data_IF_223885938848
#
_entry.id   IF_223885938848
#
_cell.length_a   1.000
_cell.length_b   1.000
_cell.length_c   1.000
_cell.angle_alpha   90.00
_cell.angle_beta   90.00
_cell.angle_gamma   90.00
#
_symmetry.space_group_name_H-M   'P 1'
#
loop_
_entity.id
_entity.type
_entity.pdbx_description
1 polymer ?
#
# COMPACT_ATOMS: atom_id res chain seq x y z
N UNK A 1 1.00 -28.28 20.45
CA UNK A 1 -0.10 -26.73 20.45
C UNK A 1 1.26 -26.10 19.33
N UNK A 2 1.03 -25.60 18.55
CA UNK A 2 2.12 -24.60 17.52
C UNK A 2 2.42 -23.45 18.58
N UNK A 3 2.89 -22.48 19.20
CA UNK A 3 2.80 -21.26 19.58
C UNK A 3 1.46 -20.57 18.92
N UNK A 4 1.47 -19.72 19.35
CA UNK A 4 0.37 -18.30 19.10
C UNK A 4 1.31 -17.28 18.85
N UNK A 5 0.70 -16.26 17.67
CA UNK A 5 1.27 -15.21 17.72
C UNK A 5 1.49 -14.20 18.94
N UNK A 6 0.99 -14.21 20.12
CA UNK A 6 1.00 -14.00 21.34
C UNK A 6 2.36 -14.08 21.93
N UNK A 7 2.30 -15.12 21.88
CA UNK A 7 3.47 -15.92 22.50
C UNK A 7 5.03 -15.69 21.92
N UNK A 8 5.17 -14.91 21.15
CA UNK A 8 6.63 -13.96 20.26
C UNK A 8 6.65 -12.86 20.60
N UNK A 9 5.56 -12.24 21.62
CA UNK A 9 5.50 -10.49 22.32
C UNK A 9 6.95 -10.91 23.54
N UNK A 10 8.08 -10.35 23.24
CA UNK A 10 9.06 -10.68 24.53
C UNK A 10 9.34 -8.70 24.68
N UNK A 11 8.77 -9.09 25.69
CA UNK A 11 8.98 -6.81 25.58
C UNK A 11 10.11 -6.31 25.80
N UNK A 12 11.16 -6.98 25.99
CA UNK A 12 12.65 -6.37 25.58
C UNK A 12 13.19 -6.42 24.85
N UNK A 13 12.96 -7.87 23.14
CA UNK A 13 13.05 -7.87 22.14
C UNK A 13 12.64 -8.28 21.06
N UNK A 14 11.16 -7.60 21.23
CA UNK A 14 10.19 -7.94 19.56
C UNK A 14 10.91 -7.34 18.39
N UNK A 15 12.25 -6.79 18.42
CA UNK A 15 12.75 -6.60 17.30
C UNK A 15 13.30 -7.42 16.60
N UNK A 16 13.64 -8.88 17.31
CA UNK A 16 14.03 -9.88 16.60
C UNK A 16 13.26 -10.72 15.76
N UNK A 17 11.66 -10.62 15.86
CA UNK A 17 10.83 -10.99 15.37
C UNK A 17 10.59 -10.33 14.03
N UNK A 18 11.19 -8.95 13.56
CA UNK A 18 10.80 -8.35 12.80
C UNK A 18 11.99 -8.26 11.35
N UNK A 19 11.15 -7.73 9.98
CA UNK A 19 12.38 -7.38 8.89
C UNK A 19 12.60 -6.33 8.85
N UNK A 20 13.83 -6.10 8.66
CA UNK A 20 13.78 -4.66 8.37
C UNK A 20 13.90 -4.44 7.01
N UNK A 21 12.99 -3.74 6.06
CA UNK A 21 13.71 -2.96 4.85
C UNK A 21 14.94 -1.92 4.78
N UNK A 22 15.58 -1.93 4.22
CA UNK A 22 16.94 -0.46 3.98
C UNK A 22 15.82 0.69 3.74
N UNK A 23 15.80 1.97 3.60
CA UNK A 23 15.85 3.16 3.32
C UNK A 23 17.03 4.13 3.12
N UNK A 24 16.93 4.66 2.08
CA UNK A 24 18.01 5.86 1.93
C UNK A 24 17.51 7.30 2.89
N UNK A 25 18.88 7.56 3.61
CA UNK A 25 18.95 8.49 4.43
C UNK A 25 18.38 9.67 3.91
N UNK A 26 18.28 10.54 4.60
CA UNK A 26 17.94 12.19 4.17
C UNK A 26 19.47 12.68 4.68
N UNK A 27 20.75 13.58 4.27
CA UNK A 27 19.99 14.27 2.41
C UNK A 27 20.53 13.25 1.25
N UNK A 28 20.82 11.89 1.64
CA UNK A 28 21.57 10.60 0.64
C UNK A 28 21.01 10.89 -0.68
N UNK A 29 19.44 10.77 -0.75
CA UNK A 29 18.67 10.95 -1.51
C UNK A 29 18.75 11.84 -2.50
N UNK A 30 18.67 12.82 -2.03
CA UNK A 30 18.36 14.21 -2.95
C UNK A 30 18.90 14.51 -3.71
N UNK A 31 20.28 14.21 -4.36
CA UNK A 31 20.87 14.39 -5.54
C UNK A 31 19.67 13.58 -6.85
N UNK A 32 19.61 12.27 -6.36
CA UNK A 32 18.55 11.68 -7.29
C UNK A 32 16.84 12.06 -7.54
N UNK A 33 16.68 13.14 -6.00
CA UNK A 33 15.32 13.39 -6.42
C UNK A 33 15.09 14.82 -7.16
N UNK A 34 16.79 15.42 -6.93
CA UNK A 34 16.53 16.92 -7.40
C UNK A 34 16.76 16.37 -9.57
N UNK A 35 17.51 15.05 -9.58
CA UNK A 35 17.48 14.85 -11.17
C UNK A 35 16.02 14.52 -11.73
N UNK A 36 15.14 14.04 -10.61
CA UNK A 36 14.19 13.77 -11.50
C UNK A 36 13.19 14.66 -11.13
N UNK A 37 13.30 15.74 -10.15
CA UNK A 37 12.49 16.53 -10.25
C UNK A 37 12.35 17.99 -11.00
N UNK A 38 14.09 17.91 -11.00
CA UNK A 38 13.66 19.45 -12.34
C UNK A 38 13.20 19.94 -13.35
N UNK A 39 13.21 18.08 -14.16
CA UNK A 39 12.36 18.46 -15.48
C UNK A 39 11.19 19.10 -15.41
N UNK A 40 10.31 18.40 -13.85
CA UNK A 40 9.07 18.40 -14.00
C UNK A 40 9.03 19.81 -13.71
N UNK A 41 9.48 20.54 -12.93
CA UNK A 41 9.86 22.08 -12.12
C UNK A 41 9.54 23.01 -13.48
N UNK A 42 10.76 22.30 -14.21
CA UNK A 42 11.24 23.28 -16.02
C UNK A 42 9.73 23.25 -16.25
N UNK A 43 9.27 21.90 -16.96
CA UNK A 43 7.74 22.34 -17.35
C UNK A 43 6.29 23.07 -16.62
N UNK A 44 6.42 22.77 -15.47
CA UNK A 44 5.72 23.53 -14.72
C UNK A 44 5.49 25.44 -14.58
N UNK A 45 7.16 25.58 -14.67
CA UNK A 45 7.24 27.17 -15.12
C UNK A 45 6.78 27.72 -16.49
N UNK A 46 7.40 26.55 -17.61
CA UNK A 46 7.06 27.12 -18.71
C UNK A 46 5.05 27.21 -19.03
N UNK A 47 4.80 25.98 -18.22
CA UNK A 47 2.71 25.84 -18.02
C UNK A 47 2.34 26.95 -17.26
N UNK A 48 3.24 28.04 -16.13
CA UNK A 48 2.69 28.80 -15.83
C UNK A 48 3.07 29.99 -16.27
N UNK A 49 3.93 30.56 -17.47
CA UNK A 49 4.02 31.89 -18.57
C UNK A 49 2.76 31.38 -19.51
N UNK A 50 2.57 29.98 -19.94
CA UNK A 50 1.61 29.88 -20.93
C UNK A 50 -0.16 30.06 -20.29
N UNK A 51 -0.02 29.85 -19.28
CA UNK A 51 -1.79 29.69 -18.72
C UNK A 51 -2.16 31.36 -18.81
N UNK A 52 -3.60 31.01 -18.81
CA UNK A 52 -4.28 32.66 -18.65
C UNK A 52 -4.55 32.91 -17.20
N UNK A 53 -4.87 31.96 -16.66
CA UNK A 53 -5.51 31.55 -15.34
C UNK A 53 -5.34 30.34 -14.55
N UNK A 54 -5.73 30.12 -13.10
CA UNK A 54 -5.36 28.53 -12.63
C UNK A 54 -6.04 27.62 -12.94
N UNK A 55 -6.93 27.85 -13.94
CA UNK A 55 -7.99 26.72 -14.27
C UNK A 55 -7.44 26.22 -15.09
N UNK A 56 -7.43 26.75 -16.23
CA UNK A 56 -6.34 27.10 -17.45
C UNK A 56 -5.44 26.18 -17.47
N UNK A 57 -4.35 26.65 -16.00
CA UNK A 57 -3.25 26.29 -15.86
C UNK A 57 -3.73 24.62 -15.67
N UNK A 58 -4.47 24.02 -14.99
CA UNK A 58 -5.39 22.51 -14.89
C UNK A 58 -5.34 22.12 -16.26
N UNK A 59 -6.19 22.52 -17.41
CA UNK A 59 -6.03 22.19 -18.61
C UNK A 59 -5.17 21.49 -19.43
N UNK A 60 -3.85 22.72 -19.37
CA UNK A 60 -3.00 22.56 -20.08
C UNK A 60 -1.97 21.56 -19.08
N UNK A 61 -1.74 21.19 -17.87
CA UNK A 61 -1.55 19.98 -17.55
C UNK A 61 -2.58 19.14 -17.41
N UNK A 62 -3.54 18.99 -18.12
CA UNK A 62 -4.46 17.82 -18.74
C UNK A 62 -4.02 17.13 -19.94
N UNK A 63 -3.38 18.16 -20.67
CA UNK A 63 -2.89 18.07 -22.36
C UNK A 63 -1.81 16.70 -22.51
N UNK A 64 -0.61 17.19 -21.23
CA UNK A 64 0.77 16.57 -20.82
C UNK A 64 0.39 14.90 -20.79
N UNK A 65 1.72 14.14 -21.10
CA UNK A 65 2.02 12.77 -20.93
C UNK A 65 2.44 12.64 -19.62
N UNK A 66 1.94 11.07 -19.51
CA UNK A 66 2.70 10.42 -18.45
C UNK A 66 3.68 9.88 -18.84
N UNK A 67 4.57 9.67 -18.14
CA UNK A 67 4.58 10.20 -16.29
C UNK A 67 4.89 11.44 -16.28
N UNK A 68 5.46 12.74 -16.56
CA UNK A 68 5.26 13.75 -16.16
C UNK A 68 4.44 14.51 -15.46
N UNK A 69 2.72 14.27 -16.43
CA UNK A 69 1.55 15.13 -15.98
C UNK A 69 1.10 14.43 -14.53
N UNK A 70 1.30 13.41 -14.02
CA UNK A 70 1.39 13.01 -12.40
C UNK A 70 2.36 13.78 -11.41
N UNK A 71 3.29 14.36 -11.80
CA UNK A 71 4.18 15.64 -11.15
C UNK A 71 3.59 16.52 -11.31
N UNK A 72 3.44 16.74 -12.48
CA UNK A 72 2.68 18.28 -12.72
C UNK A 72 1.40 18.56 -11.97
N UNK A 73 0.75 17.08 -11.33
CA UNK A 73 -0.63 17.42 -11.02
C UNK A 73 -0.44 17.41 -8.97
N UNK A 74 0.84 16.90 -8.93
CA UNK A 74 1.64 17.31 -7.28
C UNK A 74 1.99 18.74 -7.20
N UNK A 75 3.10 19.14 -8.28
CA UNK A 75 2.70 20.54 -7.95
C UNK A 75 1.68 21.37 -8.10
N UNK A 76 0.50 21.06 -8.82
CA UNK A 76 -0.36 22.16 -9.29
C UNK A 76 -1.21 21.82 -7.44
N UNK A 77 -1.09 20.56 -6.77
CA UNK A 77 -1.84 20.57 -5.53
C UNK A 77 -1.11 21.31 -4.71
N UNK A 78 0.36 21.55 -4.77
CA UNK A 78 0.66 22.58 -3.39
C UNK A 78 0.57 23.68 -3.77
N UNK A 79 0.69 24.50 -4.97
CA UNK A 79 0.81 25.62 -5.13
C UNK A 79 -0.62 26.47 -5.68
N UNK A 80 -1.51 25.40 -5.96
CA UNK A 80 -2.53 26.02 -6.17
C UNK A 80 -4.39 25.62 -5.79
N UNK A 81 -4.03 24.30 -5.74
CA UNK A 81 -5.54 23.98 -4.93
C UNK A 81 -5.01 22.57 -3.85
N UNK A 82 -5.00 22.63 -2.71
CA UNK A 82 -4.28 21.68 -1.76
C UNK A 82 -5.35 21.11 -1.28
N UNK A 83 -6.97 21.07 -2.03
CA UNK A 83 -8.31 20.67 -1.28
C UNK A 83 -8.55 19.50 -2.35
N UNK A 84 -7.89 19.77 -3.38
CA UNK A 84 -8.13 18.76 -4.34
C UNK A 84 -7.34 17.53 -4.33
N UNK A 85 -7.33 16.52 -4.67
CA UNK A 85 -6.27 15.00 -4.60
C UNK A 85 -5.78 14.50 -6.15
N UNK A 86 -4.06 14.17 -5.61
CA UNK A 86 -3.80 13.79 -7.03
C UNK A 86 -4.70 12.64 -7.73
N UNK A 87 -5.30 11.81 -7.48
CA UNK A 87 -5.93 10.82 -7.60
C UNK A 87 -6.98 11.45 -8.68
N UNK A 88 -8.13 12.30 -8.01
CA UNK A 88 -9.24 13.86 -8.61
C UNK A 88 -8.47 13.95 -9.60
N UNK A 89 -7.46 14.61 -9.85
CA UNK A 89 -6.63 15.71 -10.70
C UNK A 89 -6.21 14.94 -11.98
N UNK A 90 -5.52 12.97 -11.74
CA UNK A 90 -5.71 12.34 -12.77
C UNK A 90 -6.56 11.76 -13.87
N UNK A 91 -7.43 12.27 -13.11
CA UNK A 91 -9.28 11.58 -14.28
C UNK A 91 -9.21 12.84 -15.69
N UNK A 92 -8.13 12.82 -16.45
CA UNK A 92 -8.47 13.85 -17.47
C UNK A 92 -10.01 14.04 -17.64
N UNK A 93 -11.04 13.48 -17.61
CA UNK A 93 -11.78 13.28 -18.34
C UNK A 93 -12.96 14.47 -17.44
N UNK A 94 -12.10 14.26 -16.13
CA UNK A 94 -13.32 15.18 -14.78
C UNK A 94 -12.53 16.64 -15.03
N UNK A 95 -11.69 16.69 -15.17
CA UNK A 95 -10.97 18.20 -15.37
C UNK A 95 -12.09 19.55 -15.41
N UNK A 96 -12.83 19.30 -15.97
CA UNK A 96 -14.11 20.32 -16.52
C UNK A 96 -14.79 20.54 -14.97
N UNK A 97 -15.10 19.26 -14.46
CA UNK A 97 -16.01 18.69 -13.05
C UNK A 97 -15.12 19.64 -12.20
N UNK A 98 -13.71 19.09 -11.80
CA UNK A 98 -12.85 19.57 -11.47
C UNK A 98 -13.01 20.83 -11.00
N UNK A 99 -12.43 21.56 -12.35
CA UNK A 99 -12.80 23.28 -12.52
C UNK A 99 -14.30 23.74 -11.62
N UNK A 100 -15.02 23.28 -12.14
CA UNK A 100 -16.28 24.00 -11.79
C UNK A 100 -16.93 23.37 -10.23
N UNK A 101 -16.02 22.44 -9.50
CA UNK A 101 -16.74 22.32 -8.62
C UNK A 101 -15.36 22.68 -7.08
N UNK A 102 -14.17 22.93 -7.15
CA UNK A 102 -13.70 23.56 -6.70
C UNK A 102 -12.29 24.98 -7.23
N UNK A 103 -12.95 25.03 -8.44
CA UNK A 103 -12.22 26.43 -9.21
C UNK A 103 -11.91 28.02 -8.47
N UNK A 104 -12.94 28.25 -7.91
CA UNK A 104 -13.50 29.25 -7.02
C UNK A 104 -12.42 28.98 -5.80
N UNK A 105 -12.29 27.78 -5.29
CA UNK A 105 -11.04 27.89 -4.04
C UNK A 105 -10.01 27.91 -5.18
N UNK A 106 -9.10 27.82 -6.17
CA UNK A 106 -8.01 28.15 -6.77
C UNK A 106 -7.45 29.22 -6.40
N UNK A 107 -5.72 29.35 -5.72
CA UNK A 107 -5.36 30.52 -6.02
C UNK A 107 -5.00 31.19 -6.93
N UNK A 108 -4.80 32.14 -7.09
CA UNK A 108 -4.96 33.26 -8.34
C UNK A 108 -3.36 32.97 -8.83
N UNK A 109 -3.91 33.22 -10.07
CA UNK A 109 -2.25 32.88 -11.01
C UNK A 109 -1.29 33.53 -10.86
N UNK A 110 -1.52 34.98 -10.56
CA UNK A 110 -0.42 35.93 -9.96
C UNK A 110 0.21 35.54 -9.06
N UNK A 111 -0.30 35.04 -7.74
CA UNK A 111 0.03 34.84 -6.57
C UNK A 111 0.72 33.32 -6.75
N UNK A 112 0.48 32.19 -6.99
CA UNK A 112 0.49 31.49 -7.94
C UNK A 112 2.01 31.38 -8.27
N UNK A 113 2.31 32.31 -9.85
CA UNK A 113 4.17 32.69 -9.98
C UNK A 113 4.63 33.41 -9.16
N UNK A 114 3.91 34.42 -8.38
CA UNK A 114 5.11 35.10 -7.06
C UNK A 114 5.91 34.04 -6.39
N UNK A 115 4.80 33.16 -5.73
CA UNK A 115 5.33 31.99 -5.28
C UNK A 115 5.97 31.08 -5.27
N UNK A 116 5.72 30.39 -6.53
CA UNK A 116 6.79 29.82 -7.47
C UNK A 116 7.98 30.08 -7.92
N UNK A 117 7.97 31.47 -8.36
CA UNK A 117 9.61 32.28 -9.05
C UNK A 117 10.24 32.71 -7.42
N UNK A 118 9.72 32.64 -6.20
CA UNK A 118 10.22 33.21 -4.81
C UNK A 118 11.02 31.45 -4.75
N UNK A 119 10.94 30.57 -5.09
CA UNK A 119 11.77 29.36 -4.54
C UNK A 119 12.57 29.32 -5.10
N UNK A 120 13.97 28.53 -4.52
CA UNK A 120 15.24 28.09 -5.09
C UNK A 120 14.70 27.15 -6.51
N UNK A 121 15.99 27.26 -7.23
CA UNK A 121 15.58 26.37 -8.61
C UNK A 121 17.20 25.81 -8.58
N UNK A 122 17.26 24.16 -8.45
CA UNK A 122 15.69 23.10 -8.15
C UNK A 122 15.24 23.73 -6.56
N UNK A 123 14.12 23.46 -6.52
CA UNK A 123 13.42 23.34 -5.44
C UNK A 123 13.65 21.87 -4.49
N UNK A 124 14.80 22.12 -3.59
CA UNK A 124 15.13 21.19 -3.07
C UNK A 124 14.18 20.53 -2.23
N UNK A 125 13.52 21.54 -1.24
CA UNK A 125 12.42 20.85 -0.14
C UNK A 125 11.49 20.54 -0.76
N UNK A 126 10.88 20.92 -1.97
CA UNK A 126 9.69 20.11 -2.78
C UNK A 126 10.24 19.25 -3.69
N UNK A 127 10.91 18.41 -3.95
CA UNK A 127 12.19 17.17 -4.89
C UNK A 127 12.33 16.32 -3.25
N UNK A 128 12.56 16.82 -2.78
CA UNK A 128 12.56 15.92 -1.30
C UNK A 128 11.23 15.34 -0.97
N UNK A 129 10.14 16.32 -0.76
CA UNK A 129 8.94 15.80 -0.46
C UNK A 129 8.00 14.90 -1.39
N UNK A 130 8.40 15.17 -2.35
CA UNK A 130 7.73 14.27 -3.31
C UNK A 130 8.05 13.04 -3.81
N UNK A 131 9.95 13.04 -3.42
CA UNK A 131 10.42 12.07 -3.31
C UNK A 131 9.84 10.60 -2.09
N UNK A 132 9.69 11.10 -0.93
CA UNK A 132 8.61 10.44 -0.19
C UNK A 132 7.78 9.79 -0.99
N UNK A 133 7.11 10.16 -1.93
CA UNK A 133 5.44 9.52 -2.49
C UNK A 133 6.37 8.99 -3.55
N UNK A 134 7.40 8.71 -3.86
CA UNK A 134 7.85 8.05 -4.74
C UNK A 134 7.96 6.45 -4.15
N UNK A 135 8.97 6.06 -3.21
CA UNK A 135 9.26 5.14 -2.64
C UNK A 135 7.55 4.32 -1.64
N UNK A 136 6.20 5.33 -1.85
CA UNK A 136 5.68 4.79 -1.01
C UNK A 136 5.16 3.51 -1.41
N UNK A 137 5.22 2.30 -0.52
CA UNK A 137 4.55 0.98 -0.80
C UNK A 137 5.81 -0.23 -1.46
N UNK A 138 7.08 0.31 -1.33
CA UNK A 138 8.19 0.02 -1.93
C UNK A 138 8.24 -1.13 -0.58
N UNK A 139 8.57 -1.16 0.59
CA UNK A 139 8.47 -2.13 1.79
C UNK A 139 7.45 -3.01 1.77
N UNK A 140 6.65 -2.69 0.87
CA UNK A 140 5.11 -3.53 1.03
C UNK A 140 5.40 -4.59 -0.33
N UNK A 141 5.66 -4.25 -1.23
CA UNK A 141 6.34 -5.02 -2.05
C UNK A 141 7.73 -5.73 -2.15
N UNK A 142 8.30 -5.66 -1.36
CA UNK A 142 9.57 -6.15 -0.56
C UNK A 142 9.26 -7.33 0.32
N UNK A 143 7.92 -7.03 0.96
CA UNK A 143 7.89 -8.16 1.98
C UNK A 143 6.92 -9.39 1.42
N UNK A 144 6.24 -9.00 0.02
CA UNK A 144 5.08 -9.73 -0.75
C UNK A 144 6.22 -10.66 -1.21
N UNK A 145 7.32 -9.95 -2.32
CA UNK A 145 7.96 -10.34 -2.65
C UNK A 145 9.06 -11.45 -2.36
N UNK A 146 9.55 -11.42 -0.82
CA UNK A 146 10.26 -12.24 0.11
C UNK A 146 9.63 -13.50 0.43
N UNK A 147 8.13 -13.12 0.98
CA UNK A 147 7.31 -14.20 1.44
C UNK A 147 6.94 -14.99 -0.05
N UNK A 148 6.38 -14.88 -1.35
CA UNK A 148 6.28 -15.59 -2.46
C UNK A 148 7.59 -16.34 -2.82
N UNK A 149 8.70 -15.50 -2.92
CA UNK A 149 10.01 -16.60 -3.29
C UNK A 149 10.16 -17.52 -1.84
N UNK A 150 9.79 -17.25 -0.48
CA UNK A 150 9.94 -18.38 0.25
C UNK A 150 9.01 -19.33 0.26
N UNK A 151 7.83 -19.31 -0.34
CA UNK A 151 6.53 -20.24 -0.17
C UNK A 151 6.75 -20.64 -1.83
N UNK A 152 7.16 -20.41 -2.53
CA UNK A 152 7.65 -20.88 -3.72
C UNK A 152 8.73 -22.17 -3.78
N UNK A 153 9.87 -21.74 -3.11
CA UNK A 153 11.23 -22.75 -2.70
C UNK A 153 10.68 -23.73 -1.61
N UNK A 154 9.39 -23.79 -0.21
CA UNK A 154 9.49 -23.94 0.59
C UNK A 154 8.22 -25.28 0.16
N UNK A 155 6.69 -24.63 -0.63
CA UNK A 155 5.56 -25.50 -1.04
C UNK A 155 5.43 -25.35 -2.46
N UNK A 156 6.22 -25.26 -3.50
CA UNK A 156 5.56 -24.84 -5.55
C UNK A 156 5.64 -25.90 -5.79
N UNK A 157 5.94 -27.44 -5.11
CA UNK A 157 5.74 -28.62 -5.73
C UNK A 157 4.11 -29.01 -5.64
N UNK A 158 3.42 -28.74 -4.15
CA UNK A 158 2.33 -29.20 -4.02
C UNK A 158 1.45 -28.07 -4.28
N UNK A 159 1.81 -26.68 -4.27
CA UNK A 159 0.28 -25.77 -3.97
C UNK A 159 1.51 -24.52 -5.00
N UNK A 160 0.19 -23.47 -5.43
CA UNK A 160 0.91 -22.23 -6.18
C UNK A 160 0.09 -21.02 -5.24
N UNK A 161 1.03 -20.33 -5.27
CA UNK A 161 0.55 -19.08 -4.51
C UNK A 161 0.45 -17.92 -5.73
N UNK A 162 -0.90 -17.37 -5.84
CA UNK A 162 -1.56 -16.27 -6.89
C UNK A 162 -1.39 -15.12 -6.19
N UNK A 163 -0.49 -14.19 -6.83
CA UNK A 163 -0.79 -12.80 -6.47
C UNK A 163 -0.22 -11.73 -7.07
N UNK A 164 -0.01 -10.49 -6.66
CA UNK A 164 1.23 -9.55 -7.50
C UNK A 164 2.37 -9.52 -6.43
N UNK A 165 3.88 -9.99 -7.25
CA UNK A 165 4.74 -10.42 -6.42
C UNK A 165 5.38 -8.94 -5.99
N UNK A 166 5.12 -8.02 -6.29
CA UNK A 166 4.94 -6.56 -6.89
C UNK A 166 4.03 -5.68 -6.95
N UNK A 167 4.49 -4.22 -7.13
CA UNK A 167 3.15 -3.44 -7.86
C UNK A 167 2.53 -4.09 -8.90
N UNK A 168 0.90 -4.58 -7.96
CA UNK A 168 -0.20 -5.23 -9.58
C UNK A 168 -1.45 -4.93 -8.57
N UNK A 169 -2.76 -5.38 -9.42
CA UNK A 169 -3.72 -5.62 -9.14
C UNK A 169 -3.91 -6.92 -7.78
N UNK A 170 -4.60 -6.28 -6.66
CA UNK A 170 -4.96 -7.42 -5.83
C UNK A 170 -5.65 -8.69 -6.46
N UNK A 171 -5.68 -9.76 -5.79
CA UNK A 171 -6.61 -10.61 -5.85
C UNK A 171 -8.27 -10.23 -5.48
N UNK A 172 -8.98 -10.66 -6.60
CA UNK A 172 -10.46 -9.86 -6.10
C UNK A 172 -11.21 -11.83 -5.92
N UNK A 173 -11.20 -12.01 -4.74
CA UNK A 173 -11.70 -13.19 -4.09
C UNK A 173 -12.69 -13.89 -4.53
N UNK A 174 -13.86 -12.90 -5.35
CA UNK A 174 -15.48 -13.44 -5.78
C UNK A 174 -14.75 -14.07 -7.49
N UNK A 175 -13.70 -14.05 -7.75
CA UNK A 175 -13.41 -13.92 -8.80
C UNK A 175 -12.24 -15.44 -8.82
N UNK A 176 -12.34 -15.78 -7.58
CA UNK A 176 -11.33 -17.58 -7.40
C UNK A 176 -12.26 -18.17 -6.70
N UNK A 177 -12.74 -17.80 -5.63
CA UNK A 177 -13.94 -18.60 -4.41
C UNK A 177 -15.59 -18.55 -5.10
N UNK A 178 -15.66 -19.94 -5.35
CA UNK A 178 -17.09 -20.36 -5.83
C UNK A 178 -18.35 -20.16 -5.07
N UNK A 179 -18.85 -19.12 -5.52
CA UNK A 179 -20.16 -18.72 -4.25
C UNK A 179 -19.84 -17.55 -3.55
N UNK A 180 -18.65 -17.23 -3.51
CA UNK A 180 -17.99 -15.66 -2.79
C UNK A 180 -18.82 -14.73 -3.71
N UNK A 181 -19.49 -13.59 -3.41
CA UNK A 181 -20.14 -13.15 -4.24
C UNK A 181 -19.10 -11.45 -3.47
N UNK A 182 -19.06 -11.54 -2.85
CA UNK A 182 -18.31 -10.20 -1.90
C UNK A 182 -16.49 -9.44 -2.83
N UNK A 183 -17.03 -8.36 -3.12
CA UNK A 183 -15.29 -7.98 -3.69
C UNK A 183 -14.35 -7.61 -2.83
N UNK A 184 -14.01 -8.59 -2.01
CA UNK A 184 -13.00 -8.70 -1.04
C UNK A 184 -11.67 -8.48 -1.87
N UNK A 185 -10.89 -7.33 -1.79
CA UNK A 185 -9.51 -7.83 -2.86
C UNK A 185 -8.41 -8.28 -1.08
N UNK A 186 -7.43 -9.02 -1.68
CA UNK A 186 -6.74 -10.08 -1.12
C UNK A 186 -5.19 -9.81 -1.69
N UNK A 187 -3.99 -9.67 -0.77
CA UNK A 187 -2.63 -9.15 -1.87
C UNK A 187 -1.93 -10.72 -2.56
N UNK A 188 -2.65 -12.02 -1.72
CA UNK A 188 -2.72 -13.62 -2.60
C UNK A 188 -3.63 -14.57 -2.07
N UNK A 189 -3.63 -15.43 -2.85
CA UNK A 189 -4.53 -16.64 -2.32
C UNK A 189 -3.33 -17.68 -3.01
N UNK A 190 -3.46 -19.02 -1.80
CA UNK A 190 -2.42 -20.01 -2.22
C UNK A 190 -3.77 -21.04 -2.56
N UNK A 191 -3.26 -21.75 -3.47
CA UNK A 191 -4.17 -23.03 -3.60
C UNK A 191 -3.92 -24.20 -4.07
N UNK A 192 -4.36 -25.84 -3.96
CA UNK A 192 -3.53 -26.68 -4.56
C UNK A 192 -3.09 -26.56 -5.51
N UNK A 193 -2.35 -26.53 -6.38
CA UNK A 193 -1.11 -26.95 -8.13
C UNK A 193 -2.30 -28.14 -8.60
N UNK A 194 -2.93 -28.83 -8.19
CA UNK A 194 -3.50 -30.45 -9.06
C UNK A 194 -4.84 -29.83 -8.68
N UNK A 195 -5.24 -29.62 -7.76
CA UNK A 195 -7.00 -29.47 -7.68
C UNK A 195 -7.51 -28.28 -7.52
N UNK A 196 -6.65 -27.39 -7.87
CA UNK A 196 -6.89 -25.91 -7.65
C UNK A 196 -7.75 -25.33 -6.35
N UNK A 197 -7.84 -26.40 -5.74
CA UNK A 197 -8.81 -25.73 -4.44
C UNK A 197 -7.87 -24.74 -3.64
N UNK A 198 -8.73 -23.69 -3.66
CA UNK A 198 -8.42 -22.54 -2.39
C UNK A 198 -7.82 -23.32 -1.01
N UNK A 199 -7.13 -22.81 -0.39
CA UNK A 199 -6.54 -23.05 0.95
C UNK A 199 -5.91 -22.21 1.66
N UNK A 200 -5.76 -21.46 1.24
CA UNK A 200 -5.55 -20.02 2.19
C UNK A 200 -4.96 -18.46 1.43
N UNK A 201 -6.06 -17.29 2.04
CA UNK A 201 -6.30 -16.15 1.84
C UNK A 201 -5.25 -15.29 2.43
N UNK A 202 -4.31 -14.53 1.75
CA UNK A 202 -3.48 -13.90 2.03
C UNK A 202 -3.78 -12.27 1.90
N UNK A 203 -3.23 -11.60 3.75
CA UNK A 203 -3.36 -9.78 3.43
C UNK A 203 -1.85 -9.65 3.84
N UNK A 204 -1.48 -8.94 3.53
CA UNK A 204 0.03 -8.65 3.84
C UNK A 204 0.22 -6.88 3.99
N UNK A 205 0.82 -6.64 4.58
CA UNK A 205 1.42 -5.25 5.37
C UNK A 205 2.73 -5.20 5.95
N UNK A 206 3.48 -3.94 5.34
CA UNK A 206 4.78 -3.65 6.44
C UNK A 206 4.44 -2.22 6.80
N UNK A 207 4.83 -2.66 8.80
CA UNK A 207 4.20 -1.44 9.57
C UNK A 207 5.48 -0.61 9.94
N UNK A 208 5.43 0.66 9.23
CA UNK A 208 6.78 1.29 9.30
C UNK A 208 6.99 2.39 10.33
N UNK A 209 6.04 3.37 10.11
CA UNK A 209 5.96 4.17 11.74
C UNK A 209 4.24 4.47 11.68
N UNK A 210 3.82 4.02 12.35
CA UNK A 210 2.31 4.99 12.34
C UNK A 210 1.54 4.64 14.07
N UNK A 211 0.57 4.86 14.01
CA UNK A 211 -0.28 4.91 15.20
C UNK A 211 -1.65 5.73 15.03
N UNK A 212 -2.74 5.50 16.19
CA UNK A 212 -4.08 6.39 16.04
C UNK A 212 -4.66 5.78 15.24
N UNK A 213 -5.86 6.59 14.94
CA UNK A 213 -6.82 6.18 14.11
C UNK A 213 -6.44 5.17 12.77
N UNK A 214 -5.23 5.52 11.94
CA UNK A 214 -5.26 4.41 10.80
C UNK A 214 -5.11 3.20 11.52
N UNK A 215 -4.31 2.89 12.80
CA UNK A 215 -4.32 2.07 13.11
C UNK A 215 -5.69 0.87 13.42
N UNK A 216 -6.50 1.57 14.61
CA UNK A 216 -7.93 0.82 14.49
C UNK A 216 -8.86 0.71 12.89
N UNK A 217 -8.36 1.93 12.28
CA UNK A 217 -9.38 1.08 11.18
C UNK A 217 -8.86 -0.13 10.08
N UNK A 218 -7.43 -0.78 10.37
CA UNK A 218 -6.92 -1.56 9.51
C UNK A 218 -7.32 -2.88 10.72
N UNK A 219 -7.28 -2.99 11.47
CA UNK A 219 -7.66 -4.50 12.43
C UNK A 219 -9.11 -4.21 12.45
N UNK A 220 -10.40 -3.17 12.14
CA UNK A 220 -11.54 -3.60 11.95
C UNK A 220 -11.58 -3.94 10.49
N UNK A 221 -10.90 -3.68 9.50
CA UNK A 221 -10.53 -3.78 8.00
C UNK A 221 -10.57 -5.30 8.01
N UNK A 222 -9.32 -5.89 8.69
CA UNK A 222 -8.88 -7.15 8.47
C UNK A 222 -9.52 -8.40 9.38
N UNK A 223 -10.45 -7.67 10.53
CA UNK A 223 -11.50 -8.27 11.14
C UNK A 223 -12.87 -8.81 10.49
N UNK A 224 -13.06 -8.31 9.47
CA UNK A 224 -14.57 -7.65 8.40
C UNK A 224 -13.81 -9.39 7.67
N UNK A 225 -12.58 -8.50 7.11
CA UNK A 225 -12.15 -9.80 5.84
C UNK A 225 -12.18 -11.19 6.41
N UNK A 226 -11.66 -11.43 7.74
CA UNK A 226 -11.69 -12.88 8.76
C UNK A 226 -13.15 -13.22 8.82
N UNK A 227 -14.36 -12.46 9.61
CA UNK A 227 -15.39 -12.52 9.14
C UNK A 227 -15.92 -13.22 8.17
N UNK A 228 -15.77 -12.42 6.95
CA UNK A 228 -16.25 -13.09 5.39
C UNK A 228 -15.68 -13.97 5.26
N UNK A 229 -14.07 -14.59 5.60
CA UNK A 229 -14.16 -16.21 5.10
C UNK A 229 -14.39 -17.27 5.97
N UNK A 230 -14.61 -16.77 7.64
CA UNK A 230 -14.98 -18.01 8.46
C UNK A 230 -16.43 -18.36 7.82
N UNK A 231 -17.35 -17.10 7.75
CA UNK A 231 -18.44 -17.47 6.62
C UNK A 231 -18.84 -17.77 5.97
N UNK A 232 -17.77 -17.81 5.00
CA UNK A 232 -17.51 -18.57 3.75
C UNK A 232 -17.42 -19.69 3.88
N UNK A 233 -16.18 -20.58 4.57
CA UNK A 233 -15.92 -21.99 5.07
C UNK A 233 -17.32 -22.47 5.78
N UNK A 234 -17.94 -21.95 6.15
CA UNK A 234 -19.23 -22.68 7.03
C UNK A 234 -20.57 -22.90 6.03
N UNK A 235 -20.58 -21.77 5.41
CA UNK A 235 -21.34 -21.54 4.17
C UNK A 235 -21.03 -22.57 3.48
N UNK A 236 -19.94 -23.28 3.00
CA UNK A 236 -19.68 -23.88 2.01
C UNK A 236 -19.02 -25.37 2.17
N UNK A 237 -18.56 -24.97 3.38
CA UNK A 237 -18.19 -26.69 4.01
C UNK A 237 -16.61 -26.84 3.75
N UNK A 238 -16.30 -25.66 3.38
CA UNK A 238 -14.91 -25.53 2.69
C UNK A 238 -13.79 -25.08 4.08
N UNK A 239 -12.67 -25.68 4.07
CA UNK A 239 -11.42 -24.94 5.54
C UNK A 239 -10.63 -24.00 4.35
N UNK A 240 -11.28 -22.53 4.65
CA UNK A 240 -10.47 -21.05 3.86
C UNK A 240 -9.81 -20.80 4.94
N UNK A 241 -8.20 -20.98 5.35
CA UNK A 241 -7.79 -20.23 5.98
C UNK A 241 -7.10 -18.45 5.70
N UNK A 242 -6.36 -18.18 6.51
CA UNK A 242 -6.54 -16.55 6.31
C UNK A 242 -5.31 -16.24 7.20
N UNK A 243 -3.86 -16.17 6.26
CA UNK A 243 -2.80 -15.77 7.00
C UNK A 243 -2.62 -14.39 6.58
N UNK A 244 -2.10 -13.72 7.60
CA UNK A 244 -1.55 -12.17 8.00
C UNK A 244 -0.44 -11.97 7.90
N UNK A 245 0.14 -11.77 6.85
CA UNK A 245 1.78 -11.54 6.70
C UNK A 245 1.75 -9.99 7.39
N UNK A 246 1.97 -9.98 8.68
CA UNK A 246 2.35 -8.49 9.02
C UNK A 246 3.75 -8.38 9.61
N UNK A 247 4.48 -7.36 9.34
CA UNK A 247 6.20 -6.94 9.37
C UNK A 247 6.62 -5.58 9.88
N UNK A 248 7.23 -5.42 10.56
CA UNK A 248 8.17 -4.15 10.22
C UNK A 248 8.38 -3.75 11.98
N UNK A 249 8.86 -2.43 12.15
CA UNK A 249 9.12 -2.05 13.32
C UNK A 249 7.81 -1.55 13.67
N UNK A 250 6.59 -0.93 13.16
CA UNK A 250 5.80 -0.47 14.10
C UNK A 250 4.88 -1.78 15.20
N UNK A 251 5.20 -3.03 14.77
CA UNK A 251 4.96 -4.25 15.65
C UNK A 251 5.43 -3.72 17.08
N UNK A 252 6.94 -2.93 16.94
CA UNK A 252 7.76 -2.94 18.04
C UNK A 252 7.20 -2.56 19.49
N UNK A 253 5.89 -1.05 18.94
CA UNK A 253 5.10 -0.41 19.58
C UNK A 253 4.47 -1.21 20.71
N UNK A 254 3.61 -2.54 20.32
CA UNK A 254 2.93 -3.36 20.67
C UNK A 254 1.74 -3.33 21.19
N UNK A 255 0.94 -2.00 20.65
CA UNK A 255 -0.15 -2.61 20.51
C UNK A 255 -0.85 -3.16 19.21
N UNK A 256 -0.36 -2.96 17.99
CA UNK A 256 -0.84 -3.61 17.17
C UNK A 256 0.11 -5.18 17.69
N UNK A 257 0.97 -5.65 18.04
CA UNK A 257 1.15 -6.86 18.72
C UNK A 257 -0.25 -7.27 19.62
N UNK A 258 -0.87 -6.65 20.30
CA UNK A 258 -2.05 -7.48 21.18
C UNK A 258 -3.26 -7.41 20.04
N UNK A 259 -3.27 -6.06 18.73
CA UNK A 259 -4.46 -6.37 18.22
C UNK A 259 -4.25 -7.74 17.15
N UNK A 260 -3.33 -7.75 16.52
CA UNK A 260 -2.94 -8.78 15.57
C UNK A 260 -3.09 -10.26 16.45
N UNK A 261 -2.60 -10.13 17.45
CA UNK A 261 -3.10 -11.33 18.42
C UNK A 261 -4.43 -11.88 18.90
N UNK A 262 -5.40 -10.41 19.38
CA UNK A 262 -6.71 -10.89 19.63
C UNK A 262 -7.51 -11.04 17.80
N UNK A 263 -6.85 -10.56 16.77
CA UNK A 263 -7.31 -11.36 15.87
C UNK A 263 -6.94 -12.62 14.88
N UNK A 264 -5.92 -13.17 15.46
CA UNK A 264 -5.71 -14.49 15.39
C UNK A 264 -6.60 -14.78 16.17
N UNK A 265 -6.68 -15.41 17.55
CA UNK A 265 -7.70 -15.47 18.42
C UNK A 265 -9.02 -15.71 18.35
N UNK A 266 -9.55 -14.43 17.38
CA UNK A 266 -10.77 -14.52 16.95
C UNK A 266 -11.08 -15.73 16.22
N UNK A 267 -10.28 -15.63 15.09
CA UNK A 267 -10.35 -16.99 14.08
C UNK A 267 -9.70 -18.03 14.26
N UNK A 268 -9.70 -18.32 15.43
CA UNK A 268 -9.34 -19.52 16.11
C UNK A 268 -8.13 -20.53 15.23
N UNK A 269 -8.35 -21.53 15.23
CA UNK A 269 -7.45 -22.32 14.12
C UNK A 269 -6.90 -22.01 12.59
N UNK A 270 -8.33 -21.39 12.41
CA UNK A 270 -8.13 -20.76 10.58
C UNK A 270 -7.82 -19.95 10.46
N UNK A 271 -7.08 -18.71 11.26
CA UNK A 271 -6.02 -17.46 11.46
C UNK A 271 -5.14 -17.65 11.58
N UNK A 272 -3.65 -17.14 10.98
CA UNK A 272 -2.63 -17.24 11.77
C UNK A 272 -2.10 -15.79 10.84
N UNK A 273 -0.97 -14.82 12.29
CA UNK A 273 -0.30 -14.17 12.25
C UNK A 273 0.58 -14.29 12.25
N UNK A 274 2.03 -13.55 10.91
CA UNK A 274 3.56 -13.98 10.70
C UNK A 274 3.89 -12.77 10.41
N UNK A 275 5.30 -12.87 10.84
CA UNK A 275 6.23 -11.81 10.14
C UNK A 275 7.11 -12.82 9.22
N UNK A 276 7.81 -12.14 8.46
CA UNK A 276 8.83 -13.07 7.71
C UNK A 276 9.72 -14.33 8.59
N UNK A 277 10.14 -13.89 9.71
CA UNK A 277 10.86 -14.60 10.48
C UNK A 277 9.82 -15.34 11.03
N UNK A 278 8.89 -16.03 11.30
CA UNK A 278 8.22 -16.61 11.74
C UNK A 278 7.85 -17.85 10.46
N UNK A 279 7.93 -17.79 9.20
CA UNK A 279 6.48 -18.55 8.72
C UNK A 279 7.59 -19.95 8.92
N UNK A 280 9.04 -20.26 8.52
CA UNK A 280 9.50 -21.33 8.67
C UNK A 280 8.63 -22.26 10.15
N UNK A 281 8.31 -22.00 11.00
CA UNK A 281 7.43 -22.19 12.29
C UNK A 281 5.91 -22.28 12.34
N UNK A 282 5.65 -21.16 11.80
CA UNK A 282 4.15 -20.96 11.51
C UNK A 282 3.08 -21.39 10.26
N UNK A 283 3.91 -21.10 9.41
CA UNK A 283 3.39 -21.71 7.85
C UNK A 283 3.51 -23.01 7.23
N UNK A 284 3.10 -24.06 8.10
CA UNK A 284 3.40 -25.89 7.64
C UNK A 284 2.36 -26.12 6.88
N UNK A 285 2.41 -27.46 6.43
CA UNK A 285 1.91 -27.93 5.46
C UNK A 285 1.01 -28.81 6.16
N UNK A 286 0.77 -28.95 7.36
CA UNK A 286 -0.49 -29.63 8.60
C UNK A 286 -1.59 -28.36 8.67
N UNK A 287 -0.78 -27.27 8.58
CA UNK A 287 -1.49 -26.03 8.65
C UNK A 287 -1.79 -25.93 6.89
N UNK A 288 -2.54 -25.00 6.37
CA UNK A 288 -2.55 -24.98 4.67
C UNK A 288 -4.19 -26.01 4.46
N UNK A 289 -3.53 -27.55 5.38
CA UNK A 289 -4.57 -28.91 4.68
C UNK A 289 -5.71 -28.60 5.71
N UNK A 290 -5.14 -28.77 7.31
CA UNK A 290 -6.21 -29.30 8.39
C UNK A 290 -7.23 -28.47 8.45
#
# INVERSE_FOLDING_TARGET
>A
MTKKFRDYKIKENNAQYITFFDSEYYPDYLEAALQVYKPVFEQFGELLEEAENSSNLLELIGKESNPIRTQLMRVFRKFVSPDTSVEMLKKKTKIPEIIRDFGDRFRELELVRERYNSRPFPDETLAAMFFEYANRGEKGYLLTEAFFNWFEEKFGDEYEILGPIKAGRDIILSEYLEGFSNKVPADFLIRNKNTKEPKVVGFARYDSDRGGSQEDDRIKGNRDNVTEMIKYSRDTNKTLKVLLLNDGPGLTLGSMWDDYSSLEDYGEENVRVVTLKMLEERVTKDWIEE
#
